data_IF_336226159373
#
_entry.id   IF_336226159373
#
_cell.length_a   1.000
_cell.length_b   1.000
_cell.length_c   1.000
_cell.angle_alpha   90.00
_cell.angle_beta   90.00
_cell.angle_gamma   90.00
#
_symmetry.space_group_name_H-M   'P 1'
#
loop_
_entity.id
_entity.type
_entity.pdbx_description
1 polymer ?
#
# COMPACT_ATOMS: atom_id res chain seq x y z
N UNK A 1 6.52 -11.89 22.72
CA UNK A 1 6.72 -9.89 23.06
C UNK A 1 5.35 -9.87 21.91
N UNK A 2 4.90 -9.14 22.13
CA UNK A 2 3.55 -8.25 21.18
C UNK A 2 4.49 -7.50 20.31
N UNK A 3 4.82 -7.56 19.04
CA UNK A 3 5.24 -6.74 17.73
C UNK A 3 4.44 -5.59 17.55
N UNK A 4 4.31 -4.18 18.29
CA UNK A 4 3.48 -3.03 17.69
C UNK A 4 3.06 -3.33 16.35
N UNK A 5 2.17 -3.42 16.05
CA UNK A 5 1.47 -3.22 14.54
C UNK A 5 2.14 -2.24 13.54
N UNK A 6 2.90 -0.79 14.29
CA UNK A 6 3.51 0.15 13.69
C UNK A 6 4.96 -0.42 13.48
N UNK A 7 5.71 -1.10 13.97
CA UNK A 7 6.96 -1.42 13.33
C UNK A 7 7.00 -1.97 12.75
N UNK A 8 5.97 -3.36 12.63
CA UNK A 8 5.72 -4.03 11.25
C UNK A 8 5.37 -3.36 9.98
N UNK A 9 5.18 -2.14 9.57
CA UNK A 9 4.80 -0.82 8.56
C UNK A 9 6.26 0.02 8.54
N UNK A 10 7.17 -0.14 9.98
CA UNK A 10 8.11 0.63 9.50
C UNK A 10 9.47 0.37 8.65
N UNK A 11 10.21 1.22 8.10
CA UNK A 11 11.09 0.84 7.17
C UNK A 11 12.03 0.19 7.90
N UNK A 12 11.90 -0.94 7.44
CA UNK A 12 13.94 -1.96 7.58
C UNK A 12 14.85 -2.21 6.86
N UNK A 13 16.02 -2.14 6.64
CA UNK A 13 16.46 -2.69 5.53
C UNK A 13 16.69 -4.09 5.16
N UNK A 14 15.96 -5.11 6.14
CA UNK A 14 16.17 -5.74 5.94
C UNK A 14 15.34 -6.82 4.92
N UNK A 15 13.99 -6.27 4.42
CA UNK A 15 12.98 -6.58 4.27
C UNK A 15 12.93 -5.44 1.89
N UNK A 16 12.51 -6.71 1.31
CA UNK A 16 12.74 -6.34 0.27
C UNK A 16 12.03 -5.76 0.22
N UNK A 17 11.75 -4.93 -1.59
CA UNK A 17 10.78 -3.94 -2.18
C UNK A 17 8.97 -4.83 -2.46
N UNK A 18 9.25 -6.05 -2.55
CA UNK A 18 8.11 -7.08 -2.24
C UNK A 18 7.51 -7.04 -0.88
N UNK A 19 7.85 -7.02 0.10
CA UNK A 19 7.52 -6.56 1.16
C UNK A 19 6.61 -5.47 1.39
N UNK A 20 6.89 -4.57 0.86
CA UNK A 20 5.97 -3.13 1.19
C UNK A 20 5.42 -2.98 -0.26
N UNK A 21 5.83 -3.42 -1.51
CA UNK A 21 4.79 -3.57 -2.21
C UNK A 21 3.27 -4.12 -2.24
N UNK A 22 3.13 -5.52 -1.68
CA UNK A 22 2.19 -6.24 -1.43
C UNK A 22 1.58 -5.81 0.46
N UNK A 23 1.97 -5.09 1.18
CA UNK A 23 1.27 -4.62 1.93
C UNK A 23 -0.04 -3.19 1.72
N UNK A 24 1.01 -2.51 0.63
CA UNK A 24 0.12 -1.60 0.33
C UNK A 24 -0.67 -1.69 -0.61
N UNK A 25 -0.45 -2.91 -1.07
CA UNK A 25 -1.34 -3.52 -2.26
C UNK A 25 -2.54 -3.95 -1.37
N UNK A 26 -2.71 -4.30 -0.29
CA UNK A 26 -3.89 -4.77 0.76
C UNK A 26 -3.75 -3.50 1.65
N UNK A 27 -3.55 -2.84 1.85
CA UNK A 27 -4.25 -0.82 2.44
C UNK A 27 -4.89 -0.51 1.10
N UNK A 28 -4.33 -0.74 0.29
CA UNK A 28 -5.15 -0.32 -1.34
C UNK A 28 -5.99 -1.12 -1.90
N UNK A 29 -6.47 -1.79 -1.70
CA UNK A 29 -7.79 -2.98 -1.71
C UNK A 29 -9.07 -2.08 -1.02
N UNK A 30 -8.14 -1.78 0.28
CA UNK A 30 -9.20 -1.13 1.37
C UNK A 30 -9.84 0.19 0.67
N UNK A 31 -8.80 0.92 0.54
CA UNK A 31 -9.14 1.88 -0.61
C UNK A 31 -10.05 2.20 -1.51
N UNK A 32 -9.37 1.25 -2.51
CA UNK A 32 -10.39 1.06 -3.38
C UNK A 32 -11.66 0.66 -3.38
N UNK A 33 -11.81 -0.64 -2.70
CA UNK A 33 -13.05 -0.91 -2.50
C UNK A 33 -14.29 0.10 -1.91
N UNK A 34 -13.41 1.24 -1.08
CA UNK A 34 -13.98 2.34 -0.44
C UNK A 34 -14.51 3.26 -2.12
N UNK A 35 -13.75 3.53 -2.83
CA UNK A 35 -13.61 3.94 -3.88
C UNK A 35 -14.71 3.71 -5.02
N UNK A 36 -15.04 2.24 -4.56
CA UNK A 36 -16.22 1.52 -5.55
C UNK A 36 -15.33 0.65 -6.80
N UNK A 37 -14.28 0.30 -6.54
CA UNK A 37 -13.06 -0.11 -7.14
C UNK A 37 -13.37 -0.38 -8.63
N UNK A 38 -13.82 0.77 -9.11
CA UNK A 38 -14.24 0.80 -10.95
C UNK A 38 -12.81 0.96 -11.87
N UNK A 39 -11.59 1.22 -11.33
CA UNK A 39 -10.62 1.30 -11.85
C UNK A 39 -9.35 0.89 -11.26
N UNK A 40 -7.93 0.66 -11.90
CA UNK A 40 -6.75 0.34 -11.22
C UNK A 40 -6.07 1.75 -10.57
N UNK A 41 -6.96 2.93 -11.31
CA UNK A 41 -6.35 4.47 -10.52
C UNK A 41 -7.03 4.83 -9.20
N UNK A 42 -8.09 3.98 -8.79
CA UNK A 42 -8.84 3.56 -7.52
C UNK A 42 -7.97 3.34 -6.92
N UNK A 43 -7.05 1.80 -6.96
CA UNK A 43 -5.85 1.56 -6.47
C UNK A 43 -4.57 1.94 -6.10
N UNK A 44 -4.33 2.37 -6.58
CA UNK A 44 -2.18 3.30 -6.90
C UNK A 44 -2.19 4.46 -6.79
N UNK A 45 -3.95 5.20 -7.08
CA UNK A 45 -3.26 6.61 -7.52
C UNK A 45 -2.15 7.41 -6.23
N UNK A 46 -2.12 7.06 -5.33
CA UNK A 46 -1.59 7.87 -4.49
C UNK A 46 -0.19 7.44 -4.31
N UNK A 47 0.35 5.98 -4.66
CA UNK A 47 1.26 5.19 -5.05
C UNK A 47 1.99 5.90 -5.85
N UNK A 48 1.27 5.84 -7.31
CA UNK A 48 2.06 6.14 -7.97
C UNK A 48 2.28 7.75 -8.50
N UNK A 49 1.71 8.41 -7.57
CA UNK A 49 2.62 10.42 -7.30
C UNK A 49 3.19 10.06 -6.08
N UNK A 50 3.46 9.14 -5.34
CA UNK A 50 4.42 9.81 -4.51
C UNK A 50 5.96 9.01 -5.70
N UNK A 51 5.72 7.91 -6.20
CA UNK A 51 6.93 7.34 -7.02
C UNK A 51 6.97 8.34 -8.23
N UNK A 52 6.13 9.37 -8.66
CA UNK A 52 6.22 10.11 -10.07
C UNK A 52 7.19 11.25 -8.84
N UNK A 53 6.81 12.06 -7.93
CA UNK A 53 7.14 12.40 -7.41
C UNK A 53 8.89 12.67 -7.13
N UNK A 54 8.66 11.49 -6.56
CA UNK A 54 10.41 10.53 -6.50
C UNK A 54 11.48 10.28 -7.59
N UNK A 55 10.86 9.91 -8.48
CA UNK A 55 11.35 9.70 -9.68
C UNK A 55 11.87 11.50 -10.75
N UNK A 56 11.00 11.99 -10.48
CA UNK A 56 11.08 13.51 -11.67
C UNK A 56 11.39 14.32 -10.75
N UNK A 57 11.07 14.59 -9.63
CA UNK A 57 10.91 15.83 -8.81
C UNK A 57 12.38 15.87 -8.05
N UNK A 58 12.77 15.05 -7.14
CA UNK A 58 12.90 14.48 -6.11
C UNK A 58 13.89 13.38 -5.87
N UNK A 59 14.56 13.22 -6.78
CA UNK A 59 15.75 12.49 -7.31
C UNK A 59 17.25 12.30 -6.37
N UNK A 60 17.38 12.08 -6.05
CA UNK A 60 19.04 11.93 -5.50
C UNK A 60 18.57 12.80 -4.09
N UNK A 61 17.26 13.57 -3.78
CA UNK A 61 16.84 13.92 -1.81
C UNK A 61 16.07 12.92 -1.13
N UNK A 62 17.18 12.09 -0.90
CA UNK A 62 16.58 10.78 -0.01
C UNK A 62 15.83 11.86 1.57
N UNK A 63 16.46 12.49 1.85
CA UNK A 63 15.23 13.15 2.75
C UNK A 63 14.51 13.98 2.54
N UNK A 64 13.96 14.03 1.67
CA UNK A 64 12.77 14.12 1.22
C UNK A 64 11.49 13.00 1.00
N UNK A 65 11.94 11.58 1.36
CA UNK A 65 11.24 10.57 1.10
C UNK A 65 10.57 10.22 2.17
N UNK A 66 10.44 10.92 3.27
CA UNK A 66 9.62 10.72 4.86
C UNK A 66 8.11 11.83 4.20
N UNK A 67 9.08 12.99 3.46
CA UNK A 67 7.31 14.17 3.36
C UNK A 67 6.72 13.75 2.35
N UNK A 68 7.22 13.27 1.11
CA UNK A 68 6.68 12.43 -0.18
C UNK A 68 5.47 11.59 0.52
N UNK A 69 6.19 10.55 1.26
CA UNK A 69 4.98 9.36 1.69
C UNK A 69 4.49 10.08 2.51
N UNK A 70 4.07 10.94 3.38
CA UNK A 70 3.16 11.61 4.36
C UNK A 70 2.26 12.45 3.32
N UNK A 71 2.22 12.94 2.50
CA UNK A 71 1.60 14.37 1.54
C UNK A 71 0.79 13.25 0.68
N UNK A 72 1.02 11.87 0.90
CA UNK A 72 0.30 10.56 -0.23
C UNK A 72 -0.45 10.24 0.32
N UNK A 73 -0.84 10.70 1.95
CA UNK A 73 -1.55 9.09 2.46
C UNK A 73 -3.38 9.15 1.77
N UNK A 74 -3.79 8.54 1.59
CA UNK A 74 -5.31 8.38 0.95
C UNK A 74 -6.11 9.03 2.56
N UNK A 75 -6.99 9.96 1.65
CA UNK A 75 -8.32 10.26 2.70
C UNK A 75 -9.18 9.37 2.87
N UNK A 76 -9.08 8.11 2.25
CA UNK A 76 -10.18 6.72 2.96
C UNK A 76 -9.25 6.68 3.95
N UNK A 77 -8.25 6.59 4.03
CA UNK A 77 -7.75 5.88 5.35
C UNK A 77 -8.47 7.09 6.58
N UNK A 78 -9.29 6.26 7.47
CA UNK A 78 -10.10 7.25 8.56
C UNK A 78 -8.88 7.06 10.11
N UNK A 79 -8.57 5.68 10.12
CA UNK A 79 -8.02 4.84 11.11
C UNK A 79 -6.21 5.58 10.95
N UNK A 80 -6.17 6.66 12.56
CA UNK A 80 -4.87 6.60 12.78
C UNK A 80 -3.85 5.92 12.55
N UNK A 81 -3.96 4.76 13.29
CA UNK A 81 -2.87 3.54 12.80
C UNK A 81 -2.88 2.71 11.36
N UNK A 82 -3.78 3.46 10.43
CA UNK A 82 -3.69 2.88 8.98
C UNK A 82 -3.52 3.67 8.53
N UNK A 83 -3.28 5.26 8.85
CA UNK A 83 -2.66 5.92 8.11
C UNK A 83 -1.46 5.99 8.16
N UNK A 84 -0.84 6.01 9.83
CA UNK A 84 0.61 5.90 9.93
C UNK A 84 1.58 4.53 9.63
N UNK A 85 0.86 3.33 9.66
CA UNK A 85 1.11 2.25 8.43
C UNK A 85 1.33 2.54 7.00
N UNK A 86 0.15 3.13 6.26
CA UNK A 86 0.35 3.63 5.21
C UNK A 86 1.68 4.43 4.66
N UNK A 87 1.69 5.78 5.33
CA UNK A 87 2.68 6.06 5.12
C UNK A 87 4.38 5.42 5.81
N UNK A 88 4.15 4.81 6.15
CA UNK A 88 5.66 4.12 7.26
C UNK A 88 6.12 3.10 5.81
N UNK A 89 5.20 2.33 5.14
CA UNK A 89 5.09 1.55 4.04
C UNK A 89 5.71 1.90 3.17
N UNK A 90 4.99 3.09 2.54
CA UNK A 90 5.08 4.02 1.35
C UNK A 90 6.76 4.40 1.94
N UNK A 91 6.90 4.75 2.98
CA UNK A 91 8.37 5.60 3.19
C UNK A 91 9.66 4.44 3.01
N UNK A 92 9.21 3.24 2.95
CA UNK A 92 9.72 2.10 2.79
C UNK A 92 9.87 1.67 1.78
N UNK A 93 8.99 1.41 0.41
CA UNK A 93 8.76 1.15 -0.82
C UNK A 93 9.34 2.30 -1.48
N UNK A 94 9.66 3.62 -1.35
CA UNK A 94 10.39 4.66 -1.51
C UNK A 94 11.87 4.82 -1.45
N UNK A 95 12.30 3.94 -0.56
CA UNK A 95 13.93 3.99 -0.23
C UNK A 95 13.97 2.55 -0.49
N UNK A 96 13.38 1.56 -0.86
CA UNK A 96 13.86 0.53 -1.64
C UNK A 96 13.77 0.57 -2.71
N UNK A 97 12.68 1.41 -3.09
CA UNK A 97 13.11 1.98 -4.85
C UNK A 97 14.37 2.81 -5.39
N UNK A 98 14.51 3.70 -4.45
CA UNK A 98 15.96 4.27 -4.82
C UNK A 98 17.06 3.61 -4.79
N UNK A 99 17.24 2.72 -3.78
CA UNK A 99 18.10 1.52 -3.34
C UNK A 99 18.03 0.44 -4.42
N UNK A 100 17.02 -0.17 -5.33
CA UNK A 100 17.21 -0.95 -6.34
C UNK A 100 17.33 -0.29 -7.64
N UNK A 101 17.33 1.32 -7.50
CA UNK A 101 17.29 1.89 -8.97
C UNK A 101 18.44 3.73 -8.93
N UNK A 102 18.85 3.43 -8.18
CA UNK A 102 20.30 4.52 -8.16
C UNK A 102 21.45 4.06 -9.83
N UNK A 103 21.72 3.20 -9.81
CA UNK A 103 22.85 2.94 -10.73
C UNK A 103 21.85 2.69 -12.29
N UNK A 104 20.60 2.61 -12.45
CA UNK A 104 20.00 3.11 -13.87
C UNK A 104 19.31 4.10 -14.25
N UNK A 105 19.21 3.88 -15.55
CA UNK A 105 18.64 5.61 -16.34
C UNK A 105 17.45 5.80 -15.81
N UNK A 106 17.14 7.34 -16.36
CA UNK A 106 15.87 7.41 -15.45
C UNK A 106 14.40 6.82 -16.22
N UNK A 107 15.26 6.07 -18.07
CA UNK A 107 13.87 5.66 -18.46
C UNK A 107 13.25 4.10 -17.57
N UNK A 108 14.37 3.65 -16.87
CA UNK A 108 14.57 2.35 -16.80
C UNK A 108 13.90 2.67 -15.69
N UNK A 109 14.32 3.92 -14.63
CA UNK A 109 13.15 4.01 -13.36
C UNK A 109 11.79 4.17 -13.76
N UNK A 110 11.60 4.56 -14.45
CA UNK A 110 9.92 4.98 -14.52
C UNK A 110 9.71 3.74 -14.86
N UNK A 111 10.36 2.55 -15.95
CA UNK A 111 9.50 1.23 -16.59
C UNK A 111 9.95 0.24 -14.47
N UNK A 112 10.57 0.98 -13.82
CA UNK A 112 10.59 -0.22 -12.39
C UNK A 112 9.27 0.56 -11.74
N UNK A 113 9.28 2.10 -12.29
CA UNK A 113 8.37 2.44 -10.64
C UNK A 113 6.51 2.15 -11.99
N UNK A 114 6.73 1.52 -13.04
CA UNK A 114 5.26 1.02 -13.70
C UNK A 114 5.23 -0.37 -13.31
N UNK A 115 5.73 -1.38 -13.39
CA UNK A 115 5.91 -2.55 -12.45
C UNK A 115 5.51 -2.66 -11.05
N UNK A 116 6.19 -1.63 -9.98
CA UNK A 116 6.17 -1.64 -8.85
C UNK A 116 3.99 -1.11 -8.73
N UNK A 117 4.04 -0.37 -9.42
CA UNK A 117 2.74 0.11 -9.53
C UNK A 117 1.51 -0.82 -9.87
N UNK A 118 2.02 -1.51 -11.08
CA UNK A 118 1.18 -2.33 -12.05
C UNK A 118 0.72 -3.80 -11.03
N UNK A 119 2.04 -4.32 -10.27
CA UNK A 119 1.73 -5.36 -9.01
C UNK A 119 0.92 -4.75 -7.99
N UNK A 120 0.91 -3.51 -7.50
CA UNK A 120 0.28 -3.31 -6.30
C UNK A 120 -1.60 -3.12 -6.86
N UNK A 121 -1.69 -2.63 -7.86
CA UNK A 121 -2.70 -2.96 -8.31
C UNK A 121 -3.38 -4.07 -8.70
N UNK A 122 -2.51 -4.86 -9.36
CA UNK A 122 -3.23 -5.86 -10.14
C UNK A 122 -3.38 -6.95 -8.06
N UNK A 123 -2.53 -7.18 -7.26
CA UNK A 123 -2.78 -7.32 -6.09
C UNK A 123 -3.95 -6.65 -5.71
N UNK A 124 -4.20 -5.66 -5.08
CA UNK A 124 -5.15 -5.03 -4.68
C UNK A 124 -6.54 -5.32 -5.27
N UNK A 125 -6.59 -5.65 -6.40
CA UNK A 125 -8.02 -5.91 -7.38
C UNK A 125 -8.05 -7.37 -6.80
N UNK A 126 -7.39 -8.01 -6.12
CA UNK A 126 -7.67 -9.37 -6.39
C UNK A 126 -8.74 -9.76 -4.97
N UNK A 127 -9.33 -10.78 -5.04
CA UNK A 127 -10.62 -11.17 -3.49
C UNK A 127 -9.89 -11.52 -2.59
N UNK A 128 -8.59 -12.11 -2.54
CA UNK A 128 -7.78 -12.79 -1.51
C UNK A 128 -6.65 -12.51 -1.52
N UNK A 129 -5.61 -12.41 -0.29
CA UNK A 129 -4.65 -11.97 -0.05
C UNK A 129 -3.94 -13.31 0.28
N UNK A 130 -2.79 -13.51 -0.09
CA UNK A 130 -1.68 -14.57 1.00
C UNK A 130 -2.44 -14.47 2.40
N UNK A 131 -2.03 -15.26 3.22
CA UNK A 131 -2.34 -15.30 4.45
C UNK A 131 -1.45 -14.38 5.40
N UNK A 132 -0.21 -14.32 5.37
CA UNK A 132 -0.13 -12.86 5.97
C UNK A 132 0.00 -11.60 5.50
N UNK A 133 -0.70 -11.61 4.63
CA UNK A 133 -1.24 -10.14 4.18
C UNK A 133 -2.55 -9.76 4.70
N UNK A 134 -3.34 -10.87 4.65
CA UNK A 134 -4.50 -11.12 5.43
C UNK A 134 -4.65 -10.96 6.60
N UNK A 135 -3.59 -11.46 7.67
CA UNK A 135 -3.23 -11.80 9.07
C UNK A 135 -2.96 -9.66 9.13
N UNK A 136 -1.79 -9.23 8.48
CA UNK A 136 -1.81 -7.66 8.21
C UNK A 136 -2.57 -7.12 8.68
N UNK A 137 -3.68 -7.27 7.23
CA UNK A 137 -4.66 -6.73 7.59
C UNK A 137 -5.82 -6.43 8.61
N UNK A 138 -6.20 -7.80 9.14
CA UNK A 138 -6.68 -7.99 10.53
C UNK A 138 -5.96 -7.17 11.78
N UNK A 139 -4.68 -7.37 11.36
CA UNK A 139 -4.08 -6.58 12.72
C UNK A 139 -4.78 -4.82 12.10
N UNK A 140 -4.07 -3.90 11.22
CA UNK A 140 -4.54 -2.41 10.68
C UNK A 140 -6.15 -2.17 10.97
N UNK A 141 -7.20 -3.29 10.49
CA UNK A 141 -8.50 -2.99 10.39
C UNK A 141 -8.87 -3.84 11.51
N UNK A 142 -9.04 -4.10 12.64
CA UNK A 142 -9.76 -5.19 13.47
C UNK A 142 -10.70 -5.06 13.05
N UNK A 143 -11.52 -5.72 13.50
CA UNK A 143 -13.37 -5.73 12.95
C UNK A 143 -13.97 -5.71 14.28
N UNK A 144 -14.60 -4.77 14.77
CA UNK A 144 -15.10 -4.57 15.52
C UNK A 144 -16.31 -5.89 16.03
N UNK A 145 -15.80 -5.98 17.52
CA UNK A 145 -16.63 -7.10 18.20
C UNK A 145 -18.09 -6.79 18.12
N UNK A 146 -18.66 -7.58 17.29
CA UNK A 146 -20.53 -7.07 17.31
C UNK A 146 -20.79 -6.66 15.89
N UNK A 147 -20.70 -6.39 15.15
CA UNK A 147 -21.34 -6.27 13.78
C UNK A 147 -21.29 -7.79 13.29
N UNK A 148 -22.30 -8.22 13.01
CA UNK A 148 -22.35 -9.59 12.72
C UNK A 148 -22.96 -8.83 10.99
N UNK A 149 -22.13 -9.15 10.06
CA UNK A 149 -23.00 -8.69 8.94
C UNK A 149 -23.95 -9.95 8.23
N UNK A 150 -25.23 -9.14 8.20
CA UNK A 150 -26.24 -10.01 7.90
C UNK A 150 -25.96 -10.49 6.46
N UNK A 151 -25.74 -12.29 6.18
CA UNK A 151 -25.64 -12.75 5.41
C UNK A 151 -26.84 -12.78 4.75
N UNK A 152 -27.32 -12.21 3.80
CA UNK A 152 -28.97 -11.99 3.11
C UNK A 152 -29.07 -13.50 2.33
N UNK A 153 -29.17 -14.36 2.93
CA UNK A 153 -30.34 -15.64 2.54
C UNK A 153 -30.98 -15.48 1.86
N UNK A 154 -31.17 -15.35 0.74
CA UNK A 154 -32.88 -15.05 -0.10
C UNK A 154 -32.12 -16.08 -0.34
N UNK A 155 -32.01 -17.22 -1.25
CA UNK A 155 -33.74 -18.19 -0.93
C UNK A 155 -33.65 -18.19 -1.87
N UNK A 156 -34.12 -19.50 -2.86
CA UNK A 156 -34.65 -20.45 -3.97
C UNK A 156 -35.90 -19.92 -3.89
N UNK A 157 -37.07 -19.72 -5.22
CA UNK A 157 -38.31 -19.85 -4.75
C UNK A 157 -38.29 -19.94 -6.08
N UNK A 158 -39.20 -21.59 -6.45
CA UNK A 158 -39.87 -22.32 -7.12
C UNK A 158 -40.03 -21.99 -8.59
#
# INVERSE_FOLDING_TARGET
MAVNLIDKCRYDSSRSINYYTERLAGLMSVVGQRRGGRSTHAYTKEVRRALETLVIYAWGKDELIPEIARAHIPDELRSRVARECFASLLEGLLRKFVEASKDISVGSRIELMNIVVSSIAEMAMHRSFPPYVEQFLSEVFPREPGKVENVVETGESE
#
